data_IF_900384340642
#
_entry.id   IF_900384340642
#
_cell.length_a   1.000
_cell.length_b   1.000
_cell.length_c   1.000
_cell.angle_alpha   90.00
_cell.angle_beta   90.00
_cell.angle_gamma   90.00
#
_symmetry.space_group_name_H-M   'P 1'
#
loop_
_entity.id
_entity.type
_entity.pdbx_description
1 polymer ?
#
# COMPACT_ATOMS: atom_id res chain seq x y z
N UNK A 1 -24.40 -11.47 21.53
CA UNK A 1 -24.07 -11.77 20.38
C UNK A 1 -24.78 -10.74 19.83
N UNK A 2 -24.12 -9.47 18.64
CA UNK A 2 -24.58 -8.91 18.05
C UNK A 2 -23.64 -8.52 16.94
N UNK A 3 -23.55 -8.95 16.07
CA UNK A 3 -22.82 -9.26 14.41
C UNK A 3 -22.94 -7.35 13.91
N UNK A 4 -22.12 -6.80 13.67
CA UNK A 4 -22.37 -5.83 12.49
C UNK A 4 -21.10 -5.79 11.54
N UNK A 5 -21.26 -6.73 10.94
CA UNK A 5 -20.27 -6.68 9.79
C UNK A 5 -20.84 -5.09 8.58
N UNK A 6 -19.79 -4.15 9.07
CA UNK A 6 -19.86 -3.13 7.94
C UNK A 6 -18.67 -3.13 7.12
N UNK A 7 -18.44 -3.86 6.38
CA UNK A 7 -17.35 -3.66 5.58
C UNK A 7 -17.59 -2.77 4.99
N UNK A 8 -17.21 -1.11 5.03
CA UNK A 8 -17.53 0.11 4.32
C UNK A 8 -16.24 -0.15 3.41
N UNK A 9 -15.94 -0.24 2.16
CA UNK A 9 -14.97 -0.67 1.18
C UNK A 9 -15.07 0.66 0.63
N UNK A 10 -15.25 2.19 1.03
CA UNK A 10 -15.07 3.38 0.39
C UNK A 10 -14.75 4.42 1.73
N UNK A 11 -13.49 4.20 1.46
CA UNK A 11 -12.44 5.87 2.45
C UNK A 11 -13.16 6.63 2.00
N UNK A 12 -13.81 7.56 2.94
CA UNK A 12 -14.63 9.16 2.55
C UNK A 12 -13.25 9.77 2.62
N UNK A 13 -13.61 11.21 1.56
CA UNK A 13 -12.99 12.14 1.38
C UNK A 13 -12.42 12.53 3.09
N UNK A 14 -12.73 12.91 4.32
CA UNK A 14 -12.35 13.44 5.20
C UNK A 14 -11.76 12.29 5.74
N UNK A 15 -11.53 10.54 5.63
CA UNK A 15 -10.54 9.85 6.33
C UNK A 15 -9.00 10.01 5.49
N UNK A 16 -9.47 10.47 3.94
CA UNK A 16 -8.30 10.75 3.21
C UNK A 16 -7.32 11.98 3.43
N UNK A 17 -8.14 12.90 3.92
CA UNK A 17 -6.82 13.94 4.25
C UNK A 17 -6.61 14.12 5.61
N UNK A 18 -6.92 12.81 6.69
CA UNK A 18 -6.22 12.52 7.91
C UNK A 18 -4.95 11.18 7.89
N UNK A 19 -4.57 10.87 6.18
CA UNK A 19 -3.90 9.96 5.79
C UNK A 19 -2.62 10.83 6.26
N UNK A 20 -1.63 10.40 6.87
CA UNK A 20 -0.45 11.00 6.57
C UNK A 20 0.71 10.58 5.18
N UNK A 21 1.64 11.57 5.24
CA UNK A 21 2.41 10.92 3.59
C UNK A 21 3.29 9.45 4.07
N UNK A 22 2.98 9.38 4.90
CA UNK A 22 3.69 7.63 5.28
C UNK A 22 2.16 6.73 4.43
N UNK A 23 1.01 6.91 4.32
CA UNK A 23 0.04 6.02 4.11
C UNK A 23 -0.12 5.68 2.61
N UNK A 24 1.10 6.57 1.78
CA UNK A 24 0.93 6.43 0.72
C UNK A 24 1.99 5.64 0.38
N UNK A 25 2.05 5.11 -1.11
CA UNK A 25 3.42 4.10 -1.31
C UNK A 25 4.11 4.82 -2.32
N UNK A 26 4.02 6.09 -2.59
CA UNK A 26 5.06 6.96 -3.08
C UNK A 26 4.46 8.45 -2.10
N UNK A 27 5.43 8.73 -1.33
CA UNK A 27 5.42 9.94 -0.18
C UNK A 27 5.57 10.95 -0.93
N UNK A 28 6.30 11.58 -1.86
CA UNK A 28 6.63 12.42 -2.73
C UNK A 28 5.60 13.39 -3.55
N UNK A 29 4.64 12.25 -3.96
CA UNK A 29 3.87 12.04 -4.96
C UNK A 29 2.08 12.29 -4.77
N UNK A 30 2.47 11.61 -3.08
CA UNK A 30 0.78 10.65 -2.82
C UNK A 30 0.63 10.01 -3.94
N UNK A 31 1.52 9.07 -4.55
CA UNK A 31 0.50 8.44 -5.19
C UNK A 31 0.16 6.71 -4.33
N UNK A 32 -0.53 5.82 -5.26
CA UNK A 32 -0.79 4.27 -4.32
C UNK A 32 -1.32 4.57 -3.19
N UNK A 33 -1.86 5.22 -2.52
CA UNK A 33 -2.87 5.10 -1.15
C UNK A 33 -3.18 3.91 -0.30
N UNK A 34 -2.54 3.10 0.29
CA UNK A 34 -2.49 2.65 1.04
C UNK A 34 -3.21 1.96 2.56
N UNK A 35 -4.09 2.70 2.78
CA UNK A 35 -4.08 2.90 4.20
C UNK A 35 -4.76 1.87 4.89
N UNK A 36 -5.54 0.48 4.14
CA UNK A 36 -5.31 -0.32 4.73
C UNK A 36 -5.31 -1.68 3.80
N UNK A 37 -5.33 -3.00 4.24
CA UNK A 37 -5.37 -4.09 3.35
C UNK A 37 -5.61 -4.11 2.15
N UNK A 38 -6.65 -3.79 1.92
CA UNK A 38 -7.17 -4.00 0.26
C UNK A 38 -6.37 -2.98 -0.29
N UNK A 39 -6.33 -1.52 0.02
CA UNK A 39 -5.29 -0.91 -0.50
C UNK A 39 -3.97 -1.77 -1.31
N UNK A 40 -3.18 -2.34 -0.10
CA UNK A 40 -1.91 -2.93 0.29
C UNK A 40 -1.80 -3.75 -1.47
N UNK A 41 -3.27 -4.50 -1.07
CA UNK A 41 -3.66 -5.74 -2.34
C UNK A 41 -3.64 -4.98 -3.84
N UNK A 42 -4.64 -4.23 -3.43
CA UNK A 42 -4.55 -3.46 -5.03
C UNK A 42 -3.25 -2.86 -5.47
N UNK A 43 -2.55 -2.11 -4.32
CA UNK A 43 -0.92 -1.73 -4.63
C UNK A 43 0.21 -2.85 -5.46
N UNK A 44 -0.16 -3.77 -4.99
CA UNK A 44 0.56 -4.52 -5.23
C UNK A 44 0.41 -5.52 -6.79
N UNK A 45 -1.46 -5.24 -7.27
CA UNK A 45 -1.51 -5.67 -8.56
C UNK A 45 -1.52 -4.71 -9.45
N UNK A 46 -1.25 -3.22 -8.68
CA UNK A 46 -0.93 -2.32 -9.88
C UNK A 46 0.86 -1.85 -9.72
N UNK A 47 1.65 -2.46 -8.91
CA UNK A 47 3.10 -2.49 -8.73
C UNK A 47 3.35 -2.76 -10.14
N UNK A 48 2.99 -3.83 -11.24
CA UNK A 48 3.12 -3.43 -12.47
C UNK A 48 3.35 -2.48 -13.75
N UNK A 49 2.43 -1.51 -12.97
CA UNK A 49 2.03 -0.56 -14.03
C UNK A 49 3.10 0.66 -13.11
N UNK A 50 3.79 0.57 -12.16
CA UNK A 50 4.50 1.57 -11.78
C UNK A 50 5.98 1.95 -12.48
N UNK A 51 6.11 3.43 -12.57
CA UNK A 51 7.64 3.29 -13.28
C UNK A 51 8.86 2.80 -12.44
N UNK A 52 9.63 2.15 -13.42
CA UNK A 52 10.94 1.74 -12.45
C UNK A 52 11.77 2.84 -11.25
N UNK A 53 11.63 4.13 -11.49
CA UNK A 53 12.09 4.85 -10.58
C UNK A 53 11.83 4.37 -9.70
N UNK A 54 10.06 4.61 -9.18
CA UNK A 54 9.60 4.74 -8.12
C UNK A 54 9.28 3.06 -7.55
N UNK A 55 9.64 1.61 -8.33
CA UNK A 55 9.07 0.85 -8.05
C UNK A 55 9.95 0.39 -6.87
N UNK A 56 10.67 0.37 -6.41
CA UNK A 56 11.83 -0.08 -5.52
C UNK A 56 11.24 0.51 -4.12
N UNK A 57 10.65 2.16 -4.37
CA UNK A 57 9.95 2.93 -2.37
C UNK A 57 8.55 2.22 -2.80
N UNK A 58 8.09 2.37 -3.69
CA UNK A 58 6.74 1.82 -3.77
C UNK A 58 6.49 0.11 -3.08
N UNK A 59 7.51 -0.98 -3.85
CA UNK A 59 7.75 -2.12 -3.26
C UNK A 59 7.79 -2.57 -1.83
N UNK A 60 9.02 -1.61 -1.19
CA UNK A 60 9.64 -1.25 0.47
C UNK A 60 8.19 -0.89 1.05
N UNK A 61 7.56 0.05 1.01
CA UNK A 61 6.35 0.30 1.12
C UNK A 61 5.23 -0.69 1.21
N UNK A 62 4.69 -0.98 -0.06
CA UNK A 62 3.77 -2.37 0.36
C UNK A 62 4.34 -3.19 0.89
N UNK A 63 5.15 -3.26 1.31
CA UNK A 63 6.17 -4.78 2.35
C UNK A 63 5.44 -4.54 3.47
N UNK A 64 5.63 -2.97 4.43
CA UNK A 64 5.78 -2.14 5.03
C UNK A 64 4.36 -2.08 5.69
N UNK A 65 3.55 -1.88 4.84
CA UNK A 65 1.95 -1.68 5.13
C UNK A 65 1.33 -3.09 4.97
N UNK A 66 1.76 -4.03 4.43
CA UNK A 66 1.44 -5.49 4.43
C UNK A 66 1.67 -5.98 5.72
N UNK A 67 2.89 -5.98 6.14
CA UNK A 67 3.35 -6.34 7.36
C UNK A 67 2.25 -5.44 8.34
N UNK A 68 2.21 -4.16 8.53
CA UNK A 68 1.58 -3.37 9.43
C UNK A 68 -0.35 -3.78 9.42
N UNK A 69 -0.75 -4.67 8.10
CA UNK A 69 -1.80 -4.56 8.15
C UNK A 69 -2.57 -6.26 8.20
N UNK A 70 -1.14 -6.90 8.53
CA UNK A 70 -1.48 -9.06 8.16
C UNK A 70 -1.16 -8.74 6.96
N UNK A 71 -0.97 -8.57 5.99
CA UNK A 71 -1.05 -9.14 4.82
C UNK A 71 0.09 -9.55 4.47
N UNK A 72 -0.20 -10.72 3.41
CA UNK A 72 1.06 -11.86 3.00
C UNK A 72 0.91 -11.40 1.60
N UNK A 73 2.12 -10.76 1.28
CA UNK A 73 2.51 -10.75 0.12
C UNK A 73 3.93 -11.82 -0.31
N UNK A 74 3.20 -12.12 -1.58
CA UNK A 74 4.37 -13.49 -1.83
C UNK A 74 4.64 -12.68 -3.46
N UNK A 75 4.29 -12.11 -3.61
CA UNK A 75 5.02 -11.53 -5.37
C UNK A 75 6.81 -11.43 -5.05
N UNK A 76 6.97 -12.38 -5.93
CA UNK A 76 8.57 -12.48 -5.68
C UNK A 76 9.14 -10.74 -6.69
N UNK A 77 8.54 -10.42 -7.59
CA UNK A 77 8.85 -9.09 -8.25
C UNK A 77 8.70 -7.82 -7.61
N UNK A 78 7.97 -7.95 -6.14
CA UNK A 78 7.89 -7.14 -5.17
C UNK A 78 8.86 -7.47 -4.01
N UNK A 79 9.37 -8.55 -3.51
CA UNK A 79 10.18 -8.48 -2.95
C UNK A 79 11.44 -8.38 -3.40
N UNK A 80 11.93 -8.69 -4.98
CA UNK A 80 13.60 -8.16 -5.62
C UNK A 80 13.35 -6.19 -5.37
N UNK A 81 12.31 -5.67 -5.76
CA UNK A 81 12.29 -4.55 -6.25
C UNK A 81 12.36 -3.97 -4.70
N UNK A 82 11.95 -4.59 -3.51
CA UNK A 82 11.86 -3.64 -2.46
C UNK A 82 13.02 -4.11 -1.93
N UNK A 83 14.38 -5.07 -1.77
CA UNK A 83 15.70 -5.23 -1.55
C UNK A 83 16.27 -3.98 -2.37
N UNK A 84 16.24 -3.77 -3.90
CA UNK A 84 16.74 -2.56 -4.57
C UNK A 84 16.29 -0.96 -3.75
N UNK A 85 16.06 -1.06 -3.27
CA UNK A 85 15.48 0.22 -2.33
C UNK A 85 16.64 0.50 -1.12
N UNK A 86 17.69 1.35 -1.78
CA UNK A 86 18.25 2.05 -0.70
C UNK A 86 18.30 3.18 -0.33
N UNK A 87 18.40 3.59 0.87
CA UNK A 87 17.30 5.27 1.36
C UNK A 87 18.57 5.89 1.99
#
# INVERSE_FOLDING_TARGET
MKTKNNISHKLSVSERTKLRSSDFGIPNVREYPMPDAAHVRAAESYFRYSPDEKKPILAHRIILKARKFGVKIESPIILEWARKYKK
#
